data_IF_804464083773
#
_entry.id   IF_804464083773
#
_cell.length_a   1.000
_cell.length_b   1.000
_cell.length_c   1.000
_cell.angle_alpha   90.00
_cell.angle_beta   90.00
_cell.angle_gamma   90.00
#
_symmetry.space_group_name_H-M   'P 1'
#
loop_
_entity.id
_entity.type
_entity.pdbx_description
1 polymer ?
#
# COMPACT_ATOMS: atom_id res chain seq x y z
N UNK A 1 48.37 35.38 -31.64
CA UNK A 1 49.73 35.55 -30.92
C UNK A 1 49.66 34.58 -29.74
N UNK A 2 49.71 33.83 -29.50
CA UNK A 2 50.76 33.14 -28.00
C UNK A 2 50.06 32.07 -27.06
N UNK A 3 49.55 30.79 -27.63
CA UNK A 3 50.71 30.01 -26.92
C UNK A 3 50.46 29.02 -25.27
N UNK A 4 50.22 27.95 -25.77
CA UNK A 4 50.94 26.71 -24.57
C UNK A 4 50.52 26.66 -23.12
N UNK A 5 49.46 25.94 -22.66
CA UNK A 5 49.74 24.82 -21.57
C UNK A 5 49.14 23.44 -21.88
N UNK A 6 50.15 22.53 -21.88
CA UNK A 6 50.42 21.17 -21.64
C UNK A 6 48.96 19.92 -21.20
N UNK A 7 48.99 19.06 -21.91
CA UNK A 7 48.73 17.64 -21.46
C UNK A 7 49.62 17.22 -20.37
N UNK A 8 49.05 17.10 -18.76
CA UNK A 8 49.66 15.74 -18.11
C UNK A 8 49.56 14.24 -19.01
N UNK A 9 50.91 14.19 -19.14
CA UNK A 9 51.65 12.28 -19.27
C UNK A 9 51.30 11.67 -18.03
N UNK A 10 50.80 10.99 -17.63
CA UNK A 10 51.35 10.12 -17.13
C UNK A 10 50.22 8.75 -17.21
N UNK A 11 50.76 8.37 -17.96
CA UNK A 11 50.85 6.63 -18.44
C UNK A 11 52.06 5.90 -18.08
N UNK A 12 52.02 4.83 -17.01
CA UNK A 12 52.91 3.59 -16.70
C UNK A 12 52.43 2.58 -17.56
N UNK A 13 52.92 2.40 -18.80
CA UNK A 13 53.10 1.06 -19.09
C UNK A 13 54.39 0.24 -18.07
N UNK A 14 54.10 -1.05 -17.91
CA UNK A 14 54.04 -2.22 -17.29
C UNK A 14 52.81 -2.75 -16.75
N UNK A 15 52.63 -4.05 -16.88
CA UNK A 15 52.97 -5.04 -17.38
C UNK A 15 51.96 -6.20 -17.86
N UNK A 16 51.90 -6.78 -19.04
CA UNK A 16 51.70 -8.31 -19.33
C UNK A 16 51.65 -9.01 -17.68
N UNK A 17 51.44 -9.50 -16.70
CA UNK A 17 51.53 -10.44 -16.00
C UNK A 17 50.02 -11.55 -15.65
N UNK A 18 50.21 -12.62 -14.75
CA UNK A 18 48.95 -13.57 -14.51
C UNK A 18 47.85 -13.03 -14.14
N UNK A 19 46.70 -13.16 -14.18
CA UNK A 19 45.20 -12.95 -13.50
C UNK A 19 45.12 -13.64 -12.12
N UNK A 20 45.32 -12.88 -11.12
CA UNK A 20 45.05 -13.42 -9.98
C UNK A 20 43.75 -12.79 -9.56
N UNK A 21 42.85 -13.35 -8.79
CA UNK A 21 40.84 -13.13 -8.95
C UNK A 21 41.52 -11.76 -7.69
N UNK A 22 42.42 -11.83 -6.94
CA UNK A 22 42.25 -10.65 -5.90
C UNK A 22 42.59 -9.11 -6.29
N UNK A 23 42.91 -8.60 -7.46
CA UNK A 23 43.49 -7.09 -7.76
C UNK A 23 41.75 -7.13 -8.44
N UNK A 24 40.53 -7.44 -8.74
CA UNK A 24 39.56 -7.17 -9.46
C UNK A 24 38.48 -6.65 -8.07
N UNK A 25 38.40 -7.47 -6.97
CA UNK A 25 37.47 -6.68 -6.11
C UNK A 25 38.27 -5.63 -5.48
N UNK A 26 39.49 -5.45 -5.25
CA UNK A 26 40.03 -4.08 -4.84
C UNK A 26 39.59 -2.93 -5.37
N UNK A 27 39.36 -2.93 -6.98
CA UNK A 27 38.74 -1.69 -7.97
C UNK A 27 37.60 -1.70 -7.73
N UNK A 28 36.33 -2.72 -7.75
CA UNK A 28 35.34 -2.28 -7.00
C UNK A 28 34.61 -1.80 -6.21
N UNK A 29 35.46 -1.97 -4.72
CA UNK A 29 35.60 -1.35 -3.71
C UNK A 29 35.87 -0.44 -3.94
N UNK A 30 36.79 0.40 -4.15
CA UNK A 30 37.12 1.70 -4.06
C UNK A 30 35.88 2.58 -5.52
N UNK A 31 35.72 1.95 -6.24
CA UNK A 31 34.50 2.55 -7.11
C UNK A 31 33.37 2.31 -6.44
N UNK A 32 32.92 1.88 -5.12
CA UNK A 32 31.60 2.09 -4.99
C UNK A 32 31.88 2.70 -3.56
N UNK A 33 32.84 2.88 -3.27
CA UNK A 33 33.11 3.41 -1.87
C UNK A 33 32.90 5.01 -2.48
N UNK A 34 33.68 5.39 -3.87
CA UNK A 34 33.31 6.88 -4.06
C UNK A 34 32.00 6.87 -4.45
N UNK A 35 31.48 6.09 -4.87
CA UNK A 35 29.76 6.07 -5.36
C UNK A 35 28.68 6.34 -3.91
N UNK A 36 29.38 6.16 -3.45
CA UNK A 36 28.61 6.14 -1.92
C UNK A 36 28.83 7.53 -1.11
N UNK A 37 29.98 8.29 -1.52
CA UNK A 37 30.44 9.78 -1.07
C UNK A 37 30.12 10.91 -1.68
N UNK A 38 29.50 10.21 -3.89
CA UNK A 38 29.02 11.38 -4.09
C UNK A 38 27.46 11.05 -4.00
N UNK A 39 26.83 9.86 -3.51
CA UNK A 39 25.43 10.08 -2.87
C UNK A 39 25.19 10.45 -1.80
N UNK A 40 26.16 10.50 -0.58
CA UNK A 40 26.69 11.18 0.31
C UNK A 40 25.95 12.65 0.48
N UNK A 41 26.84 13.30 -0.43
CA UNK A 41 27.00 14.99 -0.67
C UNK A 41 25.54 15.20 -1.72
N UNK A 42 25.24 14.37 -2.37
CA UNK A 42 23.74 14.80 -3.22
C UNK A 42 22.93 15.10 -2.23
N UNK A 43 22.73 13.63 -1.12
CA UNK A 43 21.33 13.77 -0.17
C UNK A 43 21.72 14.96 0.51
N UNK A 44 22.99 15.70 0.66
CA UNK A 44 23.25 16.27 1.59
C UNK A 44 22.57 18.27 1.25
N UNK A 45 22.62 18.34 0.15
CA UNK A 45 22.53 19.36 -0.43
C UNK A 45 20.70 19.20 -1.21
N UNK A 46 20.12 18.13 -1.06
CA UNK A 46 19.28 18.05 -1.28
C UNK A 46 18.44 18.12 -0.17
N UNK A 47 18.29 17.87 1.23
CA UNK A 47 17.96 17.97 2.29
C UNK A 47 17.89 19.22 2.89
N UNK A 48 19.26 20.26 2.59
CA UNK A 48 19.35 21.05 2.67
C UNK A 48 18.66 22.04 1.93
N UNK A 49 18.36 21.64 0.72
CA UNK A 49 16.97 22.67 0.01
C UNK A 49 15.80 23.05 0.58
N UNK A 50 15.31 21.46 0.42
CA UNK A 50 13.69 21.10 1.11
C UNK A 50 14.13 21.54 2.73
N UNK A 51 14.96 21.75 3.68
CA UNK A 51 14.81 22.14 4.68
C UNK A 51 14.38 24.00 4.61
N UNK A 52 15.21 24.84 3.87
CA UNK A 52 14.50 26.18 3.62
C UNK A 52 13.92 26.71 2.97
N UNK A 53 13.04 25.31 2.20
CA UNK A 53 11.63 25.66 1.38
C UNK A 53 10.80 25.72 2.30
N UNK A 54 10.66 24.77 3.31
CA UNK A 54 9.61 24.27 4.70
C UNK A 54 10.00 25.49 5.61
N UNK A 55 10.73 25.87 5.85
CA UNK A 55 11.16 26.90 7.17
C UNK A 55 10.49 28.28 6.39
N UNK A 56 10.35 28.44 5.06
CA UNK A 56 9.72 29.92 4.48
C UNK A 56 8.25 29.87 4.81
N UNK A 57 7.29 28.27 4.58
CA UNK A 57 6.09 28.32 4.38
C UNK A 57 5.16 28.31 6.32
N UNK A 58 6.44 28.37 7.47
CA UNK A 58 6.40 28.46 8.24
C UNK A 58 6.19 29.49 9.31
N UNK A 59 6.56 30.83 8.77
CA UNK A 59 7.28 32.03 9.50
C UNK A 59 6.06 33.32 9.95
N UNK A 60 4.82 33.24 9.42
CA UNK A 60 3.78 34.05 9.74
C UNK A 60 2.90 33.14 10.43
N UNK A 61 2.64 33.14 11.96
CA UNK A 61 1.31 33.83 12.49
C UNK A 61 1.82 32.33 13.79
N UNK A 62 1.79 33.21 14.50
CA UNK A 62 1.89 32.46 15.81
C UNK A 62 1.06 33.99 16.83
N UNK A 63 -0.38 33.79 16.49
CA UNK A 63 -1.20 34.26 18.10
C UNK A 63 -2.62 33.93 17.66
N UNK A 64 -3.07 32.37 18.85
CA UNK A 64 -4.20 33.00 19.32
C UNK A 64 -4.19 32.00 20.20
N UNK A 65 -5.32 32.42 21.18
CA UNK A 65 -5.36 31.21 22.79
C UNK A 65 -6.78 30.74 22.59
N UNK A 66 -6.85 29.12 22.83
CA UNK A 66 -7.68 28.15 23.03
C UNK A 66 -8.42 28.72 24.54
N UNK A 67 -9.50 28.32 24.21
CA UNK A 67 -10.89 28.00 25.23
C UNK A 67 -11.37 26.97 25.06
N UNK A 68 -11.84 26.23 25.64
CA UNK A 68 -11.67 24.87 25.95
C UNK A 68 -13.59 25.02 26.38
N UNK A 69 -14.31 24.63 25.95
CA UNK A 69 -16.03 24.09 25.94
C UNK A 69 -16.17 22.65 26.10
N UNK A 70 -16.42 22.44 27.26
CA UNK A 70 -17.14 20.87 27.22
C UNK A 70 -18.37 21.11 26.81
N UNK A 71 -19.50 19.76 25.99
CA UNK A 71 -20.75 19.93 25.78
C UNK A 71 -21.24 19.02 24.78
N UNK A 72 -21.25 17.48 25.04
CA UNK A 72 -21.98 16.97 24.21
C UNK A 72 -23.10 16.63 23.65
N UNK A 73 -23.33 17.52 22.16
CA UNK A 73 -24.89 17.66 22.14
C UNK A 73 -24.32 16.26 20.57
N UNK A 74 -24.87 15.14 20.73
CA UNK A 74 -24.93 13.97 19.45
C UNK A 74 -25.47 14.70 18.40
N UNK A 75 -24.59 15.63 17.59
CA UNK A 75 -25.51 16.03 16.29
C UNK A 75 -25.84 14.92 15.40
N UNK A 76 -27.01 15.14 14.45
CA UNK A 76 -27.17 13.74 13.50
C UNK A 76 -26.21 13.59 12.41
N UNK A 77 -25.35 14.77 12.00
CA UNK A 77 -24.59 14.68 11.12
C UNK A 77 -23.68 13.51 11.28
N UNK A 78 -23.34 13.78 12.65
CA UNK A 78 -21.83 13.50 13.03
C UNK A 78 -22.18 11.47 12.78
N UNK A 79 -23.39 11.13 14.01
CA UNK A 79 -23.97 9.99 13.28
C UNK A 79 -23.84 9.11 11.86
N UNK A 80 -24.47 9.80 10.76
CA UNK A 80 -24.56 9.64 9.24
C UNK A 80 -23.25 9.51 9.00
N UNK A 81 -22.32 9.98 9.22
CA UNK A 81 -20.68 9.65 8.59
C UNK A 81 -20.36 8.45 9.10
N UNK A 82 -20.30 8.45 10.98
CA UNK A 82 -20.02 7.21 11.16
C UNK A 82 -20.49 5.94 10.77
N UNK A 83 -21.63 6.11 10.53
CA UNK A 83 -22.46 5.38 10.16
C UNK A 83 -22.12 4.66 8.73
N UNK A 84 -21.97 6.01 7.73
CA UNK A 84 -21.38 5.42 6.29
C UNK A 84 -19.47 5.07 6.04
N UNK A 85 -18.82 5.48 7.08
CA UNK A 85 -17.40 4.79 7.32
C UNK A 85 -17.56 3.43 7.41
N UNK A 86 -18.99 2.77 8.17
CA UNK A 86 -18.81 1.38 8.31
C UNK A 86 -20.03 0.71 7.23
N UNK A 87 -20.26 1.17 6.71
CA UNK A 87 -21.22 0.66 5.47
C UNK A 87 -20.71 -0.22 4.62
N UNK A 88 -21.53 -1.00 3.98
CA UNK A 88 -20.96 -2.11 3.05
C UNK A 88 -19.77 -2.08 2.08
N UNK A 89 -19.59 -0.46 1.83
CA UNK A 89 -18.10 0.18 0.70
C UNK A 89 -16.92 1.04 1.53
N UNK A 90 -17.70 1.01 3.03
CA UNK A 90 -16.52 1.48 4.21
C UNK A 90 -16.49 2.74 3.85
N UNK A 91 -17.36 3.27 3.36
CA UNK A 91 -17.69 5.27 3.11
C UNK A 91 -16.91 5.62 2.02
N UNK A 92 -16.90 4.80 0.97
CA UNK A 92 -16.05 4.93 -0.48
C UNK A 92 -17.25 4.85 -1.41
N UNK A 93 -17.08 5.16 -2.83
CA UNK A 93 -17.75 5.06 -3.76
C UNK A 93 -17.92 4.24 -4.23
N UNK A 94 -17.12 3.01 -4.09
CA UNK A 94 -17.05 1.45 -4.30
C UNK A 94 -15.53 0.97 -3.55
N UNK A 95 -15.77 -0.51 -3.23
CA UNK A 95 -14.10 -1.13 -3.22
C UNK A 95 -13.92 -2.06 -4.60
N UNK A 96 -12.83 -1.74 -5.19
CA UNK A 96 -12.62 -2.53 -6.53
C UNK A 96 -11.63 -3.59 -5.93
N UNK A 97 -11.82 -4.73 -6.62
CA UNK A 97 -10.75 -5.87 -6.34
C UNK A 97 -10.19 -5.62 -7.73
N UNK A 98 -8.82 -6.16 -7.63
CA UNK A 98 -7.97 -6.37 -8.83
C UNK A 98 -8.08 -7.67 -9.11
N UNK A 99 -8.12 -8.42 -9.47
CA UNK A 99 -8.09 -9.89 -10.01
C UNK A 99 -7.50 -10.30 -11.47
N UNK A 100 -6.91 -11.22 -11.65
CA UNK A 100 -6.24 -11.78 -12.93
C UNK A 100 -7.60 -12.60 -13.18
N UNK A 101 -8.23 -12.94 -13.95
CA UNK A 101 -9.30 -13.87 -14.95
C UNK A 101 -9.23 -14.97 -14.55
N UNK A 102 -7.78 -15.83 -14.48
CA UNK A 102 -7.30 -17.03 -14.04
C UNK A 102 -7.38 -17.39 -12.86
N UNK A 103 -7.19 -16.46 -11.58
CA UNK A 103 -7.08 -16.30 -10.35
C UNK A 103 -8.58 -16.76 -9.80
N UNK A 104 -8.83 -18.03 -10.11
CA UNK A 104 -10.67 -18.27 -9.07
C UNK A 104 -10.38 -18.41 -7.68
N UNK A 105 -9.20 -18.98 -7.62
CA UNK A 105 -8.97 -19.52 -6.21
C UNK A 105 -8.69 -18.01 -5.34
N UNK A 106 -8.38 -16.73 -5.48
CA UNK A 106 -8.20 -15.28 -5.19
C UNK A 106 -9.73 -14.88 -5.12
N UNK A 107 -10.23 -14.66 -6.14
CA UNK A 107 -11.99 -14.56 -6.29
C UNK A 107 -12.92 -15.02 -5.28
N UNK A 108 -12.61 -16.33 -4.77
CA UNK A 108 -13.28 -17.13 -4.31
C UNK A 108 -12.50 -16.65 -2.50
N UNK A 109 -11.74 -16.28 -2.24
CA UNK A 109 -11.27 -15.96 -1.03
C UNK A 109 -11.30 -14.44 -0.58
N UNK A 110 -11.67 -13.62 -2.08
CA UNK A 110 -12.12 -12.44 -1.64
C UNK A 110 -13.53 -12.58 -1.26
N UNK A 111 -14.08 -13.02 -2.02
CA UNK A 111 -15.69 -13.21 -2.07
C UNK A 111 -15.93 -13.97 -0.49
N UNK A 112 -15.28 -15.00 -0.32
CA UNK A 112 -15.58 -15.34 0.84
C UNK A 112 -15.73 -14.72 2.44
N UNK A 113 -14.73 -13.68 2.49
CA UNK A 113 -14.37 -12.34 3.44
C UNK A 113 -14.88 -11.53 2.78
N UNK A 114 -15.77 -11.06 2.18
CA UNK A 114 -16.79 -10.31 1.60
C UNK A 114 -18.03 -10.75 2.30
N UNK A 115 -18.42 -11.69 2.47
CA UNK A 115 -19.41 -12.35 2.48
C UNK A 115 -19.37 -12.14 3.69
N UNK A 116 -18.26 -12.79 4.88
CA UNK A 116 -18.43 -13.05 6.00
C UNK A 116 -18.01 -11.38 7.07
N UNK A 117 -17.55 -10.26 6.35
CA UNK A 117 -17.63 -9.16 6.99
C UNK A 117 -18.64 -7.77 6.04
N UNK A 118 -19.23 -8.37 5.20
CA UNK A 118 -20.59 -7.66 4.70
C UNK A 118 -19.74 -6.74 3.74
N UNK A 119 -19.02 -6.77 3.45
CA UNK A 119 -18.51 -5.81 1.88
C UNK A 119 -19.17 -6.22 0.73
N UNK A 120 -19.22 -5.29 -0.11
CA UNK A 120 -19.71 -4.92 -1.49
C UNK A 120 -18.36 -4.77 -2.33
N UNK A 121 -17.79 -5.79 -2.97
CA UNK A 121 -16.77 -5.55 -3.62
C UNK A 121 -16.79 -5.91 -4.69
N UNK A 122 -16.29 -4.90 -6.17
CA UNK A 122 -16.51 -5.41 -7.33
C UNK A 122 -15.01 -5.77 -8.42
N UNK A 123 -15.49 -7.05 -8.78
CA UNK A 123 -13.86 -7.38 -9.45
C UNK A 123 -13.86 -6.03 -10.61
N UNK A 124 -12.40 -6.39 -10.80
CA UNK A 124 -11.87 -5.40 -11.47
C UNK A 124 -10.69 -5.88 -12.38
N UNK A 125 -10.73 -6.53 -13.52
CA UNK A 125 -10.15 -7.29 -14.36
C UNK A 125 -8.31 -6.99 -14.11
N UNK A 126 -7.81 -7.48 -13.83
CA UNK A 126 -6.13 -7.62 -13.87
C UNK A 126 -5.62 -7.30 -14.57
N UNK A 127 -4.70 -6.99 -15.31
CA UNK A 127 -3.72 -7.52 -16.57
C UNK A 127 -2.59 -7.98 -16.63
N UNK A 128 -2.59 -9.34 -17.15
CA UNK A 128 -1.68 -10.27 -17.45
C UNK A 128 -1.07 -10.00 -18.00
N UNK A 129 0.81 -10.29 -17.83
CA UNK A 129 2.15 -9.91 -18.19
C UNK A 129 1.94 -10.10 -19.88
N UNK A 130 1.54 -11.25 -20.35
CA UNK A 130 1.35 -11.37 -21.09
C UNK A 130 0.66 -10.83 -22.95
N UNK A 131 -0.80 -10.02 -21.99
CA UNK A 131 -1.10 -8.74 -22.66
C UNK A 131 -0.37 -7.76 -22.90
N UNK A 132 0.77 -7.45 -22.11
CA UNK A 132 1.65 -6.22 -22.88
C UNK A 132 2.68 -6.19 -24.11
N UNK A 133 2.34 -5.35 -24.05
CA UNK A 133 2.85 -4.71 -26.09
C UNK A 133 3.42 -3.10 -25.79
N UNK A 134 4.16 -3.00 -26.42
CA UNK A 134 4.51 -1.46 -26.38
C UNK A 134 3.76 -0.20 -26.72
N UNK A 135 2.93 -1.09 -27.34
CA UNK A 135 2.06 0.15 -28.14
C UNK A 135 1.10 0.33 -27.56
N UNK A 136 0.81 1.70 -26.78
CA UNK A 136 -0.41 2.02 -25.52
C UNK A 136 0.14 2.36 -24.37
N UNK A 137 1.47 1.72 -23.85
CA UNK A 137 2.80 1.79 -22.87
C UNK A 137 2.63 3.33 -22.71
N UNK A 138 3.05 3.91 -21.44
CA UNK A 138 3.48 5.51 -20.99
C UNK A 138 4.79 5.35 -21.53
N UNK A 139 5.94 6.27 -22.21
CA UNK A 139 7.28 6.38 -22.70
C UNK A 139 8.05 6.07 -21.51
N UNK A 140 8.70 5.89 -21.02
CA UNK A 140 10.01 5.75 -20.48
C UNK A 140 11.41 6.04 -20.56
N UNK A 141 12.16 7.25 -19.72
CA UNK A 141 13.31 7.26 -19.65
C UNK A 141 14.40 5.66 -19.73
N UNK A 142 13.65 4.76 -18.99
CA UNK A 142 14.52 3.57 -18.13
C UNK A 142 14.03 2.83 -18.86
N UNK A 143 14.08 2.28 -20.13
CA UNK A 143 13.27 1.70 -21.46
C UNK A 143 14.09 0.15 -20.57
N UNK A 144 13.25 -0.82 -20.38
CA UNK A 144 13.59 -2.34 -20.18
C UNK A 144 13.98 -2.94 -19.02
N UNK A 145 13.61 -1.99 -18.19
CA UNK A 145 13.68 -1.46 -16.21
C UNK A 145 12.76 -2.18 -15.98
N UNK A 146 11.11 -2.27 -16.17
CA UNK A 146 10.40 -2.76 -15.70
C UNK A 146 9.73 -4.00 -16.34
N UNK A 147 10.09 -5.51 -15.34
CA UNK A 147 9.09 -6.21 -16.38
C UNK A 147 7.37 -5.97 -16.21
N UNK A 148 7.50 -6.99 -17.43
CA UNK A 148 5.93 -6.73 -17.86
C UNK A 148 4.92 -7.42 -17.20
N UNK A 149 4.81 -7.59 -15.94
CA UNK A 149 4.02 -7.64 -14.82
C UNK A 149 3.89 -6.83 -14.13
N UNK A 150 5.02 -6.18 -13.81
CA UNK A 150 4.86 -4.89 -13.03
C UNK A 150 4.05 -3.41 -13.85
N UNK A 151 4.68 -3.85 -15.19
CA UNK A 151 3.59 -3.38 -16.16
C UNK A 151 2.40 -3.37 -16.10
N UNK A 152 1.20 -4.71 -15.99
CA UNK A 152 0.78 -5.21 -16.16
C UNK A 152 -0.08 -4.90 -14.55
N UNK A 153 0.34 -5.13 -13.40
CA UNK A 153 0.22 -4.48 -12.45
C UNK A 153 -0.58 -2.89 -12.40
N UNK A 154 1.04 -1.97 -12.99
CA UNK A 154 0.51 -0.57 -13.08
C UNK A 154 -0.84 -0.41 -13.53
N UNK A 155 -0.58 -0.72 -14.57
CA UNK A 155 -2.16 -1.11 -15.70
C UNK A 155 -3.34 -1.36 -15.27
N UNK A 156 -3.58 -2.31 -14.76
CA UNK A 156 -4.72 -2.66 -13.39
C UNK A 156 -5.24 -1.26 -12.47
N UNK A 157 -4.27 -0.64 -11.92
CA UNK A 157 -4.62 0.54 -11.33
C UNK A 157 -4.68 1.41 -12.21
N UNK A 158 -4.03 1.89 -12.95
CA UNK A 158 -4.20 3.15 -14.06
C UNK A 158 -5.80 2.78 -14.58
N UNK A 159 -6.06 1.46 -14.86
CA UNK A 159 -7.78 1.53 -15.37
C UNK A 159 -8.27 2.23 -14.26
N UNK A 160 -8.80 1.73 -13.16
CA UNK A 160 -9.48 2.39 -12.25
C UNK A 160 -9.49 3.78 -11.94
N UNK A 161 -8.40 4.57 -11.98
CA UNK A 161 -8.06 5.39 -12.03
C UNK A 161 -8.90 6.41 -13.26
N UNK A 162 -8.80 6.06 -14.47
CA UNK A 162 -9.45 6.31 -15.55
C UNK A 162 -10.63 6.03 -15.59
N UNK A 163 -10.89 5.19 -14.84
CA UNK A 163 -12.10 5.07 -15.07
C UNK A 163 -13.12 6.58 -14.00
N UNK A 164 -12.45 6.38 -12.69
CA UNK A 164 -13.15 7.48 -11.90
C UNK A 164 -12.72 8.33 -12.28
N UNK A 165 -11.67 8.99 -13.26
CA UNK A 165 -12.33 10.13 -13.73
C UNK A 165 -13.10 10.49 -14.67
N UNK A 166 -13.55 9.42 -15.51
CA UNK A 166 -14.26 9.74 -16.50
C UNK A 166 -16.14 9.52 -16.22
N UNK A 167 -16.30 8.94 -14.92
CA UNK A 167 -17.20 8.80 -13.83
C UNK A 167 -17.59 9.43 -13.19
N UNK A 168 -16.29 10.36 -12.96
CA UNK A 168 -16.61 11.33 -11.70
C UNK A 168 -16.53 10.68 -10.31
N UNK A 169 -16.46 9.75 -10.34
CA UNK A 169 -16.39 8.91 -9.02
C UNK A 169 -15.75 9.30 -7.57
N UNK A 170 -16.28 9.39 -6.42
CA UNK A 170 -15.52 10.19 -5.12
C UNK A 170 -14.60 9.24 -5.26
N UNK A 171 -14.05 9.08 -3.91
CA UNK A 171 -12.72 8.42 -3.32
C UNK A 171 -13.27 6.73 -3.73
N UNK A 172 -12.02 6.26 -4.17
CA UNK A 172 -12.33 4.60 -4.10
C UNK A 172 -11.36 3.52 -3.43
N UNK A 173 -11.85 2.41 -2.81
CA UNK A 173 -10.61 1.74 -2.07
C UNK A 173 -10.32 1.00 -2.97
N UNK A 174 -9.15 0.69 -3.07
CA UNK A 174 -8.59 -0.33 -4.46
C UNK A 174 -7.87 -1.32 -3.44
N UNK A 175 -8.16 -2.71 -3.25
CA UNK A 175 -7.84 -3.59 -2.90
C UNK A 175 -7.04 -5.00 -4.24
N UNK A 176 -6.23 -5.74 -3.87
CA UNK A 176 -5.38 -6.49 -4.63
C UNK A 176 -6.01 -7.98 -4.43
N UNK A 177 -5.85 -8.84 -5.13
CA UNK A 177 -6.42 -10.21 -5.06
C UNK A 177 -5.37 -10.81 -4.22
N UNK A 178 -4.55 -10.54 -3.70
CA UNK A 178 -3.99 -11.84 -2.51
C UNK A 178 -4.72 -10.90 -0.66
N UNK A 179 -5.35 -9.89 -1.07
CA UNK A 179 -5.59 -9.12 0.14
C UNK A 179 -6.76 -9.86 1.02
N UNK A 180 -6.05 -9.79 2.43
CA UNK A 180 -7.11 -10.01 3.50
C UNK A 180 -7.16 -8.58 4.47
N UNK A 181 -8.27 -9.44 5.44
CA UNK A 181 -8.56 -8.37 6.51
C UNK A 181 -9.30 -9.12 7.31
N UNK A 182 -9.45 -8.65 8.92
CA UNK A 182 -10.61 -8.97 10.41
C UNK A 182 -11.92 -8.63 9.23
N UNK A 183 -12.53 -10.26 10.51
CA UNK A 183 -14.14 -9.87 9.69
C UNK A 183 -14.83 -8.82 10.44
N UNK A 184 -14.18 -8.04 11.06
CA UNK A 184 -14.78 -6.88 12.07
C UNK A 184 -14.06 -5.54 11.57
N UNK A 185 -14.10 -5.67 10.03
CA UNK A 185 -13.53 -4.46 9.02
C UNK A 185 -14.33 -3.19 9.26
N UNK A 186 -15.25 -3.57 9.32
CA UNK A 186 -16.42 -2.39 9.45
C UNK A 186 -16.44 -1.33 10.76
N UNK A 187 -16.42 -2.04 11.28
CA UNK A 187 -15.88 -1.31 12.86
C UNK A 187 -14.80 -0.88 13.20
N UNK A 188 -13.85 -1.91 12.37
CA UNK A 188 -12.26 -1.29 12.33
C UNK A 188 -12.41 0.34 11.49
N UNK A 189 -12.98 0.72 10.21
CA UNK A 189 -12.89 1.25 9.18
C UNK A 189 -13.71 2.82 10.35
N UNK A 190 -14.71 2.52 10.94
CA UNK A 190 -16.24 3.18 11.41
C UNK A 190 -14.76 4.10 12.49
N UNK A 191 -14.35 3.15 13.63
CA UNK A 191 -13.36 3.74 14.66
C UNK A 191 -11.81 4.19 13.65
N UNK A 192 -11.21 4.02 12.82
CA UNK A 192 -10.17 4.67 12.03
C UNK A 192 -10.66 6.22 11.47
N UNK A 193 -12.33 6.11 11.52
CA UNK A 193 -12.64 7.19 10.73
C UNK A 193 -12.86 8.33 11.40
N UNK A 194 -13.51 8.14 12.58
CA UNK A 194 -13.09 9.33 13.78
C UNK A 194 -11.83 9.74 14.25
N UNK A 195 -10.99 8.55 14.36
CA UNK A 195 -9.27 9.34 14.57
C UNK A 195 -8.68 10.25 13.28
N UNK A 196 -9.23 9.77 12.07
CA UNK A 196 -8.83 10.50 10.99
C UNK A 196 -9.20 11.52 10.76
N UNK A 197 -10.29 11.55 10.98
CA UNK A 197 -10.88 13.41 10.53
C UNK A 197 -10.71 14.38 11.71
N UNK A 198 -10.21 14.07 13.12
CA UNK A 198 -9.39 14.42 14.57
C UNK A 198 -8.03 14.73 13.99
N UNK A 199 -7.28 13.47 12.92
CA UNK A 199 -5.88 14.39 13.05
C UNK A 199 -5.65 15.09 12.11
N UNK A 200 -6.71 14.81 11.15
CA UNK A 200 -6.92 15.95 9.75
C UNK A 200 -7.10 17.55 10.29
N UNK A 201 -7.96 17.59 11.62
CA UNK A 201 -8.07 18.54 12.21
C UNK A 201 -7.05 19.02 13.01
N UNK A 202 -6.27 18.44 13.60
CA UNK A 202 -4.64 18.51 14.11
C UNK A 202 -3.61 18.77 13.35
N UNK A 203 -3.57 18.50 12.15
CA UNK A 203 -2.74 18.87 11.10
C UNK A 203 -3.23 20.24 10.31
N UNK A 204 -4.45 20.81 10.94
CA UNK A 204 -4.56 22.19 9.84
C UNK A 204 -4.99 21.86 8.56
N UNK A 205 -5.28 20.65 8.32
CA UNK A 205 -5.08 19.69 6.87
C UNK A 205 -6.33 21.07 6.04
N UNK A 206 -5.50 21.29 4.61
CA UNK A 206 -6.26 22.13 3.43
C UNK A 206 -6.76 21.08 2.35
N UNK A 207 -7.68 21.88 2.18
CA UNK A 207 -8.35 20.83 0.55
C UNK A 207 -7.31 21.84 -0.32
N UNK A 208 -6.81 20.31 -1.41
CA UNK A 208 -6.06 20.12 -2.27
C UNK A 208 -6.59 20.35 -3.54
N UNK A 209 -5.43 21.81 -4.06
CA UNK A 209 -5.98 21.87 -5.40
C UNK A 209 -6.94 20.97 -5.88
N UNK A 210 -8.41 21.35 -6.91
CA UNK A 210 -8.84 20.53 -7.83
C UNK A 210 -8.66 20.93 -9.46
N UNK A 211 -7.95 20.20 -10.25
CA UNK A 211 -7.76 20.57 -11.56
C UNK A 211 -8.99 20.47 -12.37
N UNK A 212 -9.99 19.73 -11.74
CA UNK A 212 -10.99 19.48 -12.85
C UNK A 212 -11.73 20.47 -13.24
N UNK A 213 -12.37 20.29 -14.47
CA UNK A 213 -13.67 21.54 -15.06
C UNK A 213 -14.51 21.66 -14.15
N UNK A 214 -15.10 22.84 -13.84
CA UNK A 214 -15.70 23.62 -12.57
C UNK A 214 -15.27 22.36 -11.22
N UNK A 215 -13.87 22.21 -10.92
CA UNK A 215 -13.50 22.05 -9.22
C UNK A 215 -13.80 22.64 -8.30
N UNK A 216 -15.28 22.44 -7.69
CA UNK A 216 -15.51 22.83 -6.70
C UNK A 216 -14.38 24.07 -5.59
N UNK A 217 -14.45 25.19 -5.76
CA UNK A 217 -13.44 26.44 -5.16
C UNK A 217 -14.37 26.10 -3.64
N UNK A 218 -14.97 25.77 -3.04
CA UNK A 218 -16.05 25.54 -1.92
C UNK A 218 -15.20 24.94 -0.82
N UNK A 219 -14.83 26.22 -0.13
CA UNK A 219 -13.60 24.98 1.30
C UNK A 219 -14.50 24.36 1.70
N UNK A 220 -13.86 22.68 1.87
CA UNK A 220 -14.93 21.73 2.63
C UNK A 220 -14.06 22.01 3.89
N UNK A 221 -15.24 22.24 4.78
CA UNK A 221 -15.10 22.13 5.85
C UNK A 221 -14.83 20.84 6.69
N UNK A 222 -13.72 20.28 8.03
CA UNK A 222 -13.91 19.42 8.36
C UNK A 222 -14.54 18.76 8.92
N UNK A 223 -16.08 19.29 8.41
CA UNK A 223 -17.05 19.26 9.33
C UNK A 223 -17.75 17.40 8.60
N UNK A 224 -18.36 16.86 9.58
CA UNK A 224 -19.17 15.04 9.07
C UNK A 224 -20.11 15.68 8.07
N UNK A 225 -19.85 14.56 6.88
CA UNK A 225 -20.31 14.69 5.95
C UNK A 225 -20.63 13.17 5.62
N UNK A 226 -22.16 12.81 5.38
CA UNK A 226 -22.50 11.46 5.00
C UNK A 226 -21.51 10.39 3.91
N UNK A 227 -21.58 11.56 2.74
CA UNK A 227 -21.34 11.55 1.24
C UNK A 227 -19.66 11.38 0.79
N UNK A 228 -18.73 12.07 2.13
CA UNK A 228 -17.35 12.00 2.37
C UNK A 228 -16.78 11.85 3.47
N UNK A 229 -17.44 11.13 4.26
CA UNK A 229 -16.76 10.86 5.85
C UNK A 229 -15.31 10.60 5.63
N UNK A 230 -14.66 10.22 4.61
CA UNK A 230 -13.36 10.14 4.51
C UNK A 230 -12.24 11.64 4.37
N UNK A 231 -13.24 12.85 4.54
CA UNK A 231 -12.95 14.41 3.65
C UNK A 231 -11.81 14.15 2.37
N UNK A 232 -12.07 13.66 1.46
CA UNK A 232 -11.35 12.81 0.41
C UNK A 232 -11.06 14.23 -0.60
N UNK A 233 -10.90 15.25 -0.22
CA UNK A 233 -10.76 16.59 -0.62
C UNK A 233 -9.24 17.06 0.23
N UNK A 234 -8.71 16.18 1.20
CA UNK A 234 -7.72 16.69 2.10
C UNK A 234 -6.48 15.51 1.72
N UNK A 235 -6.48 15.07 0.44
CA UNK A 235 -5.94 14.02 0.59
C UNK A 235 -5.69 13.31 -0.46
N UNK A 236 -4.64 12.99 -1.12
CA UNK A 236 -4.68 12.19 -2.79
C UNK A 236 -4.61 10.79 -2.41
N UNK A 237 -4.41 10.25 -1.57
CA UNK A 237 -4.20 8.93 -1.19
C UNK A 237 -4.87 8.11 0.38
N UNK A 238 -5.07 7.45 0.60
CA UNK A 238 -4.89 6.68 2.27
C UNK A 238 -4.25 5.51 1.92
N UNK A 239 -3.62 5.01 2.42
CA UNK A 239 -2.82 3.46 2.69
C UNK A 239 -2.87 2.80 3.82
N UNK A 240 -3.32 1.58 3.42
CA UNK A 240 -4.27 1.00 3.91
C UNK A 240 -4.36 -0.29 4.26
N UNK A 241 -2.87 -0.95 3.41
CA UNK A 241 -2.32 -2.43 3.08
C UNK A 241 -0.90 -2.44 3.02
N UNK A 242 -0.36 -1.00 2.99
CA UNK A 242 1.70 -1.51 2.82
C UNK A 242 2.09 -2.10 3.71
N UNK A 243 3.53 -2.85 2.90
CA UNK A 243 3.76 -3.57 3.76
C UNK A 243 5.57 -2.99 4.03
N UNK A 244 5.61 -2.03 4.00
CA UNK A 244 6.86 -1.25 4.28
C UNK A 244 6.48 0.03 4.36
N UNK A 245 7.27 0.97 5.32
CA UNK A 245 6.92 2.16 5.34
C UNK A 245 8.26 3.20 5.91
N UNK A 246 8.70 4.42 5.77
CA UNK A 246 9.85 5.45 6.02
C UNK A 246 9.72 5.97 7.15
N UNK A 247 10.69 6.50 7.64
CA UNK A 247 10.14 6.66 9.21
C UNK A 247 10.23 7.86 8.95
N UNK A 248 10.22 8.55 7.58
CA UNK A 248 10.06 10.34 7.30
C UNK A 248 8.24 10.48 8.03
N UNK A 249 8.19 12.02 8.45
CA UNK A 249 7.29 12.03 9.13
C UNK A 249 6.50 11.30 9.64
N UNK A 250 7.13 10.35 10.69
CA UNK A 250 6.81 9.10 11.55
C UNK A 250 6.11 10.17 13.41
N UNK A 251 6.92 11.42 13.08
CA UNK A 251 5.95 12.33 14.70
C UNK A 251 5.48 12.94 14.47
N UNK A 252 4.62 12.71 12.79
CA UNK A 252 2.96 13.34 12.40
C UNK A 252 2.10 12.43 12.03
N UNK A 253 1.75 11.71 13.34
CA UNK A 253 0.87 10.18 14.09
C UNK A 253 -0.05 10.79 14.86
N UNK A 254 -1.19 10.07 14.93
CA UNK A 254 -2.20 10.11 15.76
C UNK A 254 -2.45 8.49 16.47
N UNK A 255 -2.08 8.12 17.39
CA UNK A 255 -2.37 6.62 18.25
C UNK A 255 -3.66 6.61 18.51
N UNK A 256 -4.43 5.70 18.74
CA UNK A 256 -6.18 5.72 18.88
C UNK A 256 -6.11 3.95 19.43
N UNK A 257 -6.98 3.88 20.43
CA UNK A 257 -7.02 2.28 20.45
C UNK A 257 -8.08 1.66 19.85
N UNK A 258 -7.63 0.13 19.47
CA UNK A 258 -8.49 -0.56 18.56
C UNK A 258 -8.40 -1.78 19.31
N UNK A 259 -9.81 -2.51 19.39
CA UNK A 259 -9.90 -3.74 20.16
C UNK A 259 -9.57 -4.97 19.14
N UNK A 260 -9.56 -4.53 17.75
CA UNK A 260 -9.60 -5.98 16.80
C UNK A 260 -8.07 -5.82 16.52
N UNK A 261 -6.73 -5.25 16.78
CA UNK A 261 -5.65 -5.31 16.79
C UNK A 261 -4.88 -5.91 18.14
N UNK A 262 -4.08 -6.71 17.64
CA UNK A 262 -3.48 -8.05 18.22
C UNK A 262 -2.03 -7.22 19.19
N UNK A 263 -1.67 -7.32 20.35
CA UNK A 263 -0.51 -6.45 21.12
C UNK A 263 0.80 -6.82 20.50
N UNK A 264 1.85 -5.97 20.54
CA UNK A 264 2.86 -6.10 20.63
C UNK A 264 3.58 -5.76 18.81
N UNK A 265 3.23 -4.83 18.55
CA UNK A 265 3.98 -4.73 17.60
C UNK A 265 4.23 -3.30 17.69
N UNK A 266 5.48 -3.04 16.29
CA UNK A 266 6.08 -1.89 16.46
C UNK A 266 5.79 -0.54 15.81
N UNK A 267 6.07 0.58 16.04
CA UNK A 267 6.18 1.90 15.32
C UNK A 267 7.02 2.53 15.59
N UNK A 268 7.90 2.29 15.03
CA UNK A 268 9.47 2.75 14.19
C UNK A 268 10.13 2.73 16.44
N UNK A 269 10.11 1.74 16.64
CA UNK A 269 11.12 1.68 17.96
C UNK A 269 9.98 2.14 19.12
N UNK A 270 8.99 1.66 19.49
CA UNK A 270 7.82 2.30 20.29
C UNK A 270 6.90 0.71 20.01
N UNK A 271 6.98 0.40 21.25
CA UNK A 271 6.19 -1.31 21.34
C UNK A 271 4.80 -0.52 21.47
N UNK A 272 3.84 -1.17 20.60
CA UNK A 272 2.66 -0.70 20.96
C UNK A 272 1.57 -1.70 21.31
N UNK A 273 0.57 -1.65 22.21
CA UNK A 273 -0.68 -2.49 22.72
C UNK A 273 -1.47 -2.96 21.63
N UNK A 274 -2.61 -2.50 21.85
CA UNK A 274 -3.78 -2.85 21.11
C UNK A 274 -4.22 -1.40 21.07
N UNK A 275 -3.54 -0.22 19.86
CA UNK A 275 -3.59 0.42 19.54
C UNK A 275 -3.28 0.87 18.04
N UNK A 276 -3.72 1.20 17.29
CA UNK A 276 -3.74 1.44 15.64
C UNK A 276 -2.90 3.11 15.73
N UNK A 277 -1.82 3.20 14.84
CA UNK A 277 -1.88 4.75 14.46
C UNK A 277 -2.04 5.25 13.13
N UNK A 278 -2.38 6.38 13.01
CA UNK A 278 -3.12 7.36 11.51
C UNK A 278 -1.59 8.20 11.63
N UNK A 279 -1.36 8.21 10.33
CA UNK A 279 0.18 8.86 10.08
C UNK A 279 -0.25 9.68 8.92
N UNK A 280 0.66 10.68 8.67
CA UNK A 280 1.21 11.81 7.30
C UNK A 280 2.41 10.19 6.79
N UNK A 281 1.95 10.00 6.11
CA UNK A 281 3.20 9.01 5.48
C UNK A 281 4.38 9.58 4.83
N UNK A 282 5.63 8.56 5.17
CA UNK A 282 7.11 8.47 4.81
C UNK A 282 7.06 8.24 3.39
N UNK A 283 6.16 7.74 2.53
CA UNK A 283 6.39 6.91 1.30
C UNK A 283 6.10 5.49 1.65
N UNK A 284 5.32 4.66 1.35
CA UNK A 284 4.83 3.39 1.42
C UNK A 284 5.42 2.52 0.52
N UNK A 285 5.28 1.54 0.04
CA UNK A 285 5.68 0.22 -0.37
C UNK A 285 4.83 -0.55 -0.31
N UNK A 286 4.27 -1.29 -1.09
CA UNK A 286 3.06 -2.86 -1.51
C UNK A 286 1.66 -1.50 -1.37
N UNK A 287 0.90 -2.08 -2.38
CA UNK A 287 -0.74 -1.41 -2.84
C UNK A 287 -1.94 -2.25 -2.66
N UNK A 288 -1.42 -3.41 -1.12
CA UNK A 288 -2.30 -4.34 -1.13
C UNK A 288 -3.54 -3.86 -0.69
N UNK A 289 -4.01 -2.89 -0.41
CA UNK A 289 -5.04 -2.08 -0.24
C UNK A 289 -4.75 -0.50 0.12
N UNK A 290 -5.23 0.77 -0.79
CA UNK A 290 -5.55 1.84 -0.75
C UNK A 290 -6.82 2.43 -1.00
N UNK A 291 -7.58 4.12 -0.10
CA UNK A 291 -8.04 4.32 -1.33
C UNK A 291 -7.51 5.65 -1.93
N UNK A 292 -8.05 6.25 -2.86
CA UNK A 292 -7.65 7.29 -3.67
C UNK A 292 -8.61 8.25 -3.61
N UNK A 293 -8.18 9.49 -3.47
CA UNK A 293 -9.29 10.27 -4.24
C UNK A 293 -9.18 10.56 -5.79
N UNK A 294 -10.08 11.27 -5.90
CA UNK A 294 -10.18 11.77 -7.60
C UNK A 294 -8.76 12.81 -7.93
N UNK A 295 -8.49 13.32 -7.33
CA UNK A 295 -7.78 14.28 -7.45
C UNK A 295 -6.04 13.55 -7.24
N UNK A 296 -6.24 12.32 -6.23
CA UNK A 296 -5.17 11.38 -6.36
C UNK A 296 -4.36 10.50 -8.27
N UNK A 297 -5.73 9.99 -8.20
CA UNK A 297 -5.80 9.91 -9.41
C UNK A 297 -5.86 10.25 -10.51
N UNK A 298 -5.84 11.27 -11.07
CA UNK A 298 -5.32 12.33 -12.27
C UNK A 298 -4.19 12.73 -11.88
N UNK A 299 -3.62 12.65 -10.66
CA UNK A 299 -1.84 12.75 -10.36
C UNK A 299 -1.10 11.86 -10.62
N UNK A 300 -1.76 10.53 -10.30
CA UNK A 300 -1.34 9.44 -10.67
C UNK A 300 -1.00 9.07 -11.98
N UNK A 301 -2.34 8.72 -12.72
CA UNK A 301 -2.25 8.71 -14.42
C UNK A 301 -1.71 9.91 -14.90
N UNK A 302 -1.31 11.08 -14.83
CA UNK A 302 -0.39 12.23 -15.39
C UNK A 302 1.21 11.65 -14.77
N UNK A 303 1.34 11.88 -13.62
CA UNK A 303 3.06 11.55 -13.34
C UNK A 303 3.18 10.09 -14.22
N UNK A 304 2.49 9.08 -14.48
CA UNK A 304 2.48 7.64 -15.41
C UNK A 304 3.07 7.86 -16.80
N UNK A 305 1.68 8.40 -17.09
CA UNK A 305 1.51 8.69 -18.44
C UNK A 305 2.82 10.12 -18.75
N UNK A 306 3.39 10.66 -18.45
CA UNK A 306 4.81 11.03 -18.42
C UNK A 306 5.74 10.52 -18.64
N UNK A 307 5.75 9.53 -17.57
CA UNK A 307 7.32 8.71 -17.48
C UNK A 307 7.31 7.77 -16.27
N UNK A 308 6.55 6.17 -17.07
CA UNK A 308 6.37 4.94 -16.11
C UNK A 308 7.84 4.53 -15.95
N UNK A 309 8.43 5.03 -14.98
CA UNK A 309 9.83 4.96 -14.58
C UNK A 309 10.05 3.61 -13.79
N UNK A 310 9.26 3.22 -12.63
CA UNK A 310 9.32 2.72 -11.94
C UNK A 310 7.91 1.43 -11.15
N UNK A 311 7.92 0.44 -10.78
CA UNK A 311 6.47 0.05 -10.13
C UNK A 311 5.83 0.95 -9.45
N UNK A 312 4.04 0.42 -10.01
CA UNK A 312 3.60 1.42 -9.27
C UNK A 312 3.54 2.32 -8.00
N UNK A 313 3.88 1.16 -7.04
CA UNK A 313 4.09 1.49 -5.27
C UNK A 313 5.21 2.27 -5.10
N UNK A 314 6.31 1.97 -5.88
CA UNK A 314 7.70 2.99 -5.90
C UNK A 314 7.24 4.67 -6.08
N UNK A 315 6.42 4.11 -7.47
CA UNK A 315 6.00 5.47 -8.41
C UNK A 315 5.10 6.48 -7.29
N UNK A 316 4.33 5.88 -6.54
CA UNK A 316 3.43 6.28 -5.43
C UNK A 316 4.46 6.73 -4.28
N UNK A 317 5.71 6.30 -3.70
CA UNK A 317 6.38 6.54 -2.45
C UNK A 317 7.16 7.36 -3.07
N UNK A 318 7.62 7.94 -4.04
CA UNK A 318 8.10 8.73 -4.78
C UNK A 318 7.76 9.92 -4.64
N UNK A 319 6.31 9.69 -5.19
CA UNK A 319 5.44 10.90 -5.57
C UNK A 319 5.14 11.48 -3.52
N UNK A 320 4.83 10.47 -3.16
CA UNK A 320 5.01 10.63 -1.04
C UNK A 320 5.71 11.60 -0.67
N UNK A 321 6.97 11.06 -1.20
CA UNK A 321 8.30 11.51 -0.62
C UNK A 321 8.46 13.24 -1.26
N UNK A 322 8.47 13.06 -2.57
CA UNK A 322 8.67 14.74 -2.96
C UNK A 322 7.49 15.72 -2.64
N UNK A 323 6.28 15.10 -2.15
CA UNK A 323 5.17 16.56 -1.80
C UNK A 323 4.51 16.45 -2.79
N UNK A 324 4.12 15.87 -4.13
CA UNK A 324 3.44 15.55 -5.11
C UNK A 324 2.25 15.02 -4.86
N UNK A 325 2.24 13.92 -3.65
CA UNK A 325 1.00 13.48 -3.29
C UNK A 325 1.00 13.48 -1.46
N UNK A 326 -0.31 13.55 -1.14
CA UNK A 326 -0.53 13.84 0.16
C UNK A 326 -1.31 12.59 0.36
N UNK A 327 -0.34 11.97 0.97
CA UNK A 327 -0.71 10.55 1.80
C UNK A 327 -0.51 10.14 3.21
N UNK A 328 -1.98 9.56 3.63
CA UNK A 328 -1.96 9.40 5.04
C UNK A 328 -1.97 7.96 5.23
N UNK A 329 -1.07 7.17 5.92
CA UNK A 329 -1.21 5.18 6.83
C UNK A 329 -2.01 5.62 7.12
N UNK A 330 -1.88 3.70 7.84
CA UNK A 330 -2.78 3.22 9.01
C UNK A 330 -1.75 1.88 9.12
N UNK A 331 -1.34 2.08 10.87
CA UNK A 331 -0.22 0.95 11.21
C UNK A 331 -0.59 0.34 12.81
N UNK A 332 -1.20 -0.54 12.91
CA UNK A 332 -0.82 -1.97 12.26
C UNK A 332 -1.87 -2.05 10.94
N UNK A 333 -1.88 -2.33 9.88
CA UNK A 333 -2.44 -2.30 8.38
C UNK A 333 -3.92 -2.95 8.56
N UNK A 334 -4.76 -2.59 7.98
CA UNK A 334 -6.16 -3.13 8.10
C UNK A 334 -6.65 -4.33 6.97
N UNK A 335 -5.78 -4.11 5.88
CA UNK A 335 -5.23 -5.22 4.85
C UNK A 335 -4.37 -5.71 4.87
N UNK A 336 -3.20 -6.62 4.83
CA UNK A 336 -2.72 -7.35 4.29
C UNK A 336 -2.75 -8.52 3.33
N UNK A 337 -1.50 -8.80 3.04
CA UNK A 337 -1.22 -10.13 2.20
C UNK A 337 -1.28 -11.65 2.85
N UNK A 338 -2.52 -12.25 1.70
CA UNK A 338 -2.55 -13.73 2.47
C UNK A 338 -1.57 -14.73 1.56
N UNK A 339 -1.45 -15.85 2.27
CA UNK A 339 -0.90 -16.95 1.26
C UNK A 339 -1.66 -18.43 1.82
N UNK A 340 -1.16 -19.17 0.62
CA UNK A 340 -1.67 -20.55 1.05
C UNK A 340 -0.24 -20.73 2.50
N UNK A 341 -1.08 -21.83 3.25
CA UNK A 341 -0.08 -22.14 4.14
C UNK A 341 0.59 -23.47 3.51
N UNK A 342 1.90 -23.30 4.15
CA UNK A 342 3.03 -24.07 3.75
C UNK A 342 2.56 -25.76 3.47
N UNK A 343 3.37 -26.27 2.47
CA UNK A 343 3.15 -28.11 2.35
C UNK A 343 2.22 -28.33 2.41
N UNK A 344 1.23 -27.61 1.52
CA UNK A 344 0.15 -28.31 0.82
C UNK A 344 -0.18 -28.08 -0.67
N UNK A 345 1.03 -28.24 -1.10
CA UNK A 345 1.24 -27.76 -2.64
C UNK A 345 0.89 -27.07 -3.48
N UNK A 346 0.85 -25.77 -3.20
CA UNK A 346 0.12 -24.65 -3.94
C UNK A 346 1.54 -23.44 -4.25
N UNK A 347 3.02 -23.86 -3.20
CA UNK A 347 3.91 -23.25 -4.12
C UNK A 347 4.36 -24.06 -4.91
N UNK A 348 4.21 -25.06 -5.59
CA UNK A 348 5.15 -25.37 -7.05
C UNK A 348 4.08 -25.38 -7.94
N UNK A 349 2.47 -25.00 -7.50
CA UNK A 349 1.58 -24.63 -8.08
C UNK A 349 1.83 -22.79 -8.67
N UNK A 350 2.53 -22.07 -7.93
CA UNK A 350 3.06 -21.17 -8.29
C UNK A 350 1.79 -19.85 -7.91
N UNK A 351 1.27 -20.40 -6.72
CA UNK A 351 -0.28 -19.55 -6.17
C UNK A 351 0.41 -18.17 -5.16
N UNK A 352 0.90 -18.31 -4.86
CA UNK A 352 1.53 -17.13 -3.70
C UNK A 352 1.86 -15.75 -4.05
N UNK A 353 2.62 -16.06 -5.63
CA UNK A 353 3.00 -14.34 -6.47
C UNK A 353 2.51 -15.13 -7.80
N UNK A 354 2.02 -13.84 -8.54
CA UNK A 354 1.68 -13.69 -9.57
C UNK A 354 3.30 -12.88 -10.34
N UNK A 355 3.60 -12.08 -9.62
CA UNK A 355 4.63 -11.37 -10.10
C UNK A 355 5.86 -11.73 -9.93
N UNK A 356 6.21 -12.75 -8.71
CA UNK A 356 8.03 -13.33 -8.53
C UNK A 356 7.93 -14.65 -9.50
N UNK A 357 6.97 -15.73 -9.50
CA UNK A 357 7.09 -16.88 -10.00
C UNK A 357 7.50 -18.30 -9.68
N UNK A 358 6.61 -18.42 -8.73
CA UNK A 358 7.53 -19.88 -7.88
C UNK A 358 7.36 -21.13 -8.78
N UNK A 359 8.31 -21.79 -9.31
CA UNK A 359 8.84 -23.08 -9.68
C UNK A 359 9.63 -23.60 -8.81
N UNK A 360 9.12 -24.62 -7.73
CA UNK A 360 10.83 -25.16 -7.09
C UNK A 360 10.35 -26.82 -7.57
N UNK A 361 11.81 -27.03 -8.05
CA UNK A 361 12.18 -28.55 -8.07
C UNK A 361 11.92 -29.38 -7.18
N UNK A 362 12.05 -29.63 -6.00
CA UNK A 362 11.86 -29.61 -4.84
C UNK A 362 11.08 -31.04 -4.47
N UNK A 363 11.10 -32.20 -4.45
CA UNK A 363 10.07 -33.58 -3.46
C UNK A 363 9.33 -32.07 -2.80
N UNK A 364 8.01 -32.88 -3.27
CA UNK A 364 6.80 -32.02 -2.66
C UNK A 364 6.67 -32.62 -1.30
N UNK A 365 6.98 -31.47 -0.37
CA UNK A 365 6.50 -31.68 1.09
C UNK A 365 4.81 -31.52 1.21
N UNK A 366 3.61 -32.54 1.79
CA UNK A 366 2.54 -32.31 1.87
C UNK A 366 2.13 -32.79 3.48
N UNK A 367 2.78 -32.51 4.67
CA UNK A 367 2.57 -32.28 5.89
C UNK A 367 1.70 -31.75 6.53
N UNK A 368 1.61 -30.18 5.47
CA UNK A 368 0.61 -28.94 6.00
C UNK A 368 -0.78 -29.37 6.07
N UNK A 369 -1.45 -30.33 5.19
CA UNK A 369 -2.54 -30.68 5.54
C UNK A 369 -2.98 -31.19 7.21
N UNK A 370 -1.95 -31.56 7.72
CA UNK A 370 -2.49 -31.65 9.00
C UNK A 370 -3.34 -30.50 9.84
N UNK A 371 -2.22 -29.56 9.63
CA UNK A 371 -2.98 -28.00 10.18
C UNK A 371 -4.21 -27.19 9.52
N UNK A 372 -3.87 -27.78 8.05
CA UNK A 372 -5.26 -27.69 7.61
C UNK A 372 -6.65 -28.68 7.92
N UNK A 373 -6.52 -29.78 8.80
CA UNK A 373 -7.31 -30.06 9.10
C UNK A 373 -8.22 -29.97 10.28
N UNK A 374 -6.92 -29.52 11.29
CA UNK A 374 -7.00 -29.22 12.27
C UNK A 374 -7.55 -27.67 12.29
N UNK A 375 -7.15 -26.43 11.37
CA UNK A 375 -7.69 -24.97 11.54
C UNK A 375 -8.82 -25.17 10.86
N UNK A 376 -9.13 -25.76 10.58
CA UNK A 376 -9.88 -25.68 8.97
C UNK A 376 -9.66 -24.74 8.08
N UNK A 377 -8.32 -23.76 7.72
CA UNK A 377 -7.66 -23.14 7.29
C UNK A 377 -6.61 -23.28 6.05
N UNK A 378 -6.81 -23.03 4.88
CA UNK A 378 -5.93 -23.03 4.04
C UNK A 378 -4.95 -22.03 3.86
N UNK A 379 -5.14 -20.91 3.88
CA UNK A 379 -4.92 -19.76 4.00
C UNK A 379 -4.36 -18.84 6.08
N UNK A 380 -3.07 -18.19 5.16
CA UNK A 380 -2.97 -17.70 6.83
C UNK A 380 -1.96 -16.42 6.12
N UNK A 381 -1.50 -15.29 7.03
CA UNK A 381 -0.90 -14.11 7.20
C UNK A 381 0.35 -14.31 6.06
N UNK A 382 0.47 -13.31 5.40
CA UNK A 382 1.52 -13.83 4.59
C UNK A 382 2.83 -13.21 5.35
N UNK A 383 4.37 -14.52 5.09
CA UNK A 383 5.47 -14.18 6.02
C UNK A 383 5.93 -12.79 5.50
N UNK A 384 7.20 -12.09 6.63
CA UNK A 384 7.51 -11.02 6.35
C UNK A 384 6.99 -9.86 5.96
N UNK A 385 5.66 -10.08 6.67
CA UNK A 385 4.69 -8.50 6.70
C UNK A 385 4.75 -8.43 8.03
N UNK A 386 5.87 -7.36 9.07
CA UNK A 386 5.55 -7.41 10.30
C UNK A 386 4.21 -6.37 10.90
N UNK A 387 3.80 -5.83 9.99
CA UNK A 387 2.65 -5.10 10.38
C UNK A 387 1.27 -5.53 10.67
N UNK A 388 1.06 -6.98 10.25
CA UNK A 388 -0.24 -7.70 9.85
C UNK A 388 -0.77 -7.85 11.59
N UNK A 389 -1.31 -7.21 12.03
CA UNK A 389 -2.28 -7.93 13.59
C UNK A 389 -4.03 -8.29 13.47
N UNK A 390 -4.34 -8.60 12.66
CA UNK A 390 -5.27 -9.40 12.48
C UNK A 390 -6.13 -10.01 14.01
N UNK A 391 -7.05 -9.65 14.54
CA UNK A 391 -7.35 -10.55 15.35
C UNK A 391 -8.03 -11.83 15.21
N UNK A 392 -9.04 -11.55 14.19
CA UNK A 392 -10.05 -12.88 14.00
C UNK A 392 -10.02 -12.60 12.20
N UNK A 393 -8.92 -12.91 11.34
CA UNK A 393 -8.81 -12.58 10.30
C UNK A 393 -9.99 -13.57 9.42
N UNK A 394 -10.41 -12.89 8.14
CA UNK A 394 -12.09 -13.67 8.06
C UNK A 394 -11.54 -15.02 7.21
N UNK A 395 -10.70 -15.28 6.65
CA UNK A 395 -10.16 -16.11 6.36
C UNK A 395 -9.84 -17.39 6.70
N UNK A 396 -9.41 -17.32 7.87
CA UNK A 396 -8.64 -18.35 8.60
C UNK A 396 -9.85 -18.59 9.98
N UNK A 397 -10.84 -17.86 10.22
CA UNK A 397 -12.61 -18.17 10.46
C UNK A 397 -13.45 -18.12 9.84
N UNK A 398 -13.22 -18.59 8.48
CA UNK A 398 -14.22 -19.16 7.58
C UNK A 398 -14.68 -20.16 7.34
N UNK A 399 -14.40 -21.15 8.11
CA UNK A 399 -14.99 -22.66 8.26
C UNK A 399 -15.56 -22.63 9.33
N UNK A 400 -14.91 -21.90 10.22
CA UNK A 400 -15.60 -22.39 11.84
C UNK A 400 -17.20 -21.36 11.59
N UNK A 401 -17.41 -20.19 10.93
CA UNK A 401 -18.30 -19.41 10.61
C UNK A 401 -19.08 -19.95 9.82
N UNK A 402 -18.99 -20.23 8.63
CA UNK A 402 -19.80 -21.26 7.52
C UNK A 402 -20.41 -22.68 8.10
N UNK A 403 -19.55 -23.42 8.30
CA UNK A 403 -19.53 -25.05 8.99
C UNK A 403 -19.50 -24.98 10.15
N UNK A 404 -20.25 -24.56 10.97
CA UNK A 404 -19.92 -24.64 12.78
C UNK A 404 -19.80 -25.99 13.36
N UNK A 405 -20.51 -26.83 12.69
CA UNK A 405 -20.85 -28.39 12.93
C UNK A 405 -19.70 -29.28 12.12
N UNK A 406 -19.38 -28.76 11.55
CA UNK A 406 -18.90 -29.14 10.54
C UNK A 406 -17.16 -29.52 10.75
N UNK A 407 -16.65 -31.07 10.59
CA UNK A 407 -14.93 -31.49 10.81
C UNK A 407 -15.12 -31.27 9.51
N UNK A 408 -13.89 -30.84 9.36
CA UNK A 408 -13.34 -30.87 7.70
C UNK A 408 -12.87 -32.61 7.17
N UNK A 409 -12.75 -33.44 8.45
CA UNK A 409 -12.05 -34.74 8.18
C UNK A 409 -13.09 -35.17 7.70
N UNK A 410 -14.25 -34.95 8.19
CA UNK A 410 -15.53 -35.59 8.02
C UNK A 410 -16.30 -35.92 6.41
N UNK A 411 -15.82 -34.37 5.84
CA UNK A 411 -16.37 -34.00 4.75
C UNK A 411 -15.07 -34.09 3.42
N UNK A 412 -14.38 -34.98 4.03
CA UNK A 412 -13.24 -35.21 2.41
C UNK A 412 -13.47 -36.25 2.57
N UNK A 413 -13.19 -36.53 1.02
CA UNK A 413 -12.83 -38.41 0.75
C UNK A 413 -11.46 -39.12 1.43
N UNK A 414 -12.18 -40.21 1.90
CA UNK A 414 -11.55 -41.05 2.13
C UNK A 414 -11.46 -42.36 1.33
N UNK A 415 -10.31 -42.83 0.99
CA UNK A 415 -9.39 -43.38 0.24
C UNK A 415 -9.94 -44.73 0.74
N UNK A 416 -10.18 -45.31 2.12
CA UNK A 416 -10.84 -46.54 2.53
C UNK A 416 -12.30 -46.85 2.31
N UNK A 417 -13.00 -45.69 2.11
CA UNK A 417 -14.57 -45.99 2.04
C UNK A 417 -15.15 -45.88 0.26
N UNK A 418 -13.62 -45.28 -0.51
CA UNK A 418 -13.90 -46.04 -2.12
C UNK A 418 -14.84 -44.93 -2.73
N UNK A 419 -15.14 -43.86 -2.22
CA UNK A 419 -16.12 -42.62 -2.72
C UNK A 419 -15.64 -41.61 -3.44
#
# INVERSE_FOLDING_TARGET
MLRNLRKPTWLPTVLTGPSSRSNYFFRIFVLVAIAFLIAGVLISDFHSTVYQHTKSLLRDNTSHSHKNSTGAEHIPHQSGALEAAGNSTLGFSSIQFINLRNRFDRLDAATLQAYLSGLDIIEVPGVDAKDIHDVGMPPTHRIGVLRDGEKGCWRAHANIWSQMLRDKSRAVLIIESDAAWDINVRDIMTNLNVHFARFLDQLDSKPIHNARWNGDATQTSLKPNRDDPWHSRHWDMLSLGQCFESTVNSNYSLAYPDKHVLEGKDYFGKKMGYERVVRLSGGIVCTTAYAISQTGAAKLLLRSAMDLDNPVDLLMRRMTLSGDLIVYSVMPTIFAQWEYVNNIGMKERGANSDINGGKSDDNIIMDGWADVKKTGSVWRDKEGHPDVAFKNMALEKAWSLIMPKAELEVSQYHEDEGN
#
